data_IF_829249897750
#
_entry.id   IF_829249897750
#
_cell.length_a   1.000
_cell.length_b   1.000
_cell.length_c   1.000
_cell.angle_alpha   90.00
_cell.angle_beta   90.00
_cell.angle_gamma   90.00
#
_symmetry.space_group_name_H-M   'P 1'
#
loop_
_entity.id
_entity.type
_entity.pdbx_description
1 polymer ?
#
# COMPACT_ATOMS: atom_id res chain seq x y z
N UNK A 1 2.32 4.61 -33.40
CA UNK A 1 1.31 4.84 -33.45
C UNK A 1 0.64 5.84 -33.02
N UNK A 2 0.23 6.74 -34.46
CA UNK A 2 -0.10 8.60 -34.13
C UNK A 2 -1.44 8.32 -34.28
N UNK A 3 -2.10 8.94 -33.26
CA UNK A 3 -3.70 8.95 -33.27
C UNK A 3 -4.18 10.46 -34.18
N UNK A 4 -4.94 9.68 -35.04
CA UNK A 4 -6.04 10.62 -35.65
C UNK A 4 -6.77 10.95 -35.41
N UNK A 5 -7.25 12.31 -35.94
CA UNK A 5 -8.56 13.07 -35.81
C UNK A 5 -9.29 13.64 -34.85
N UNK A 6 -8.42 14.65 -34.11
CA UNK A 6 -9.40 16.21 -33.76
C UNK A 6 -9.17 17.13 -34.89
N UNK A 7 -10.00 17.60 -35.67
CA UNK A 7 -10.36 18.64 -36.39
C UNK A 7 -11.79 18.15 -37.66
N UNK A 8 -12.83 19.13 -37.45
CA UNK A 8 -13.66 19.45 -38.26
C UNK A 8 -15.26 19.88 -37.32
N UNK A 9 -14.95 21.12 -37.25
CA UNK A 9 -16.13 21.96 -37.06
C UNK A 9 -16.30 23.08 -38.58
N UNK A 10 -17.36 22.37 -38.78
CA UNK A 10 -17.79 24.02 -40.12
C UNK A 10 -17.89 23.76 -41.26
N UNK A 11 -19.18 23.34 -41.72
CA UNK A 11 -19.47 23.89 -43.69
C UNK A 11 -20.89 22.96 -43.92
N UNK A 12 -22.37 23.29 -43.89
CA UNK A 12 -23.04 23.19 -44.34
C UNK A 12 -22.92 22.10 -45.72
N UNK A 13 -23.85 21.40 -45.42
CA UNK A 13 -24.92 20.70 -46.96
C UNK A 13 -25.31 20.46 -47.87
N UNK A 14 -24.99 19.28 -47.75
CA UNK A 14 -25.72 18.54 -48.74
C UNK A 14 -26.51 17.44 -48.43
N UNK A 15 -27.84 17.67 -48.32
CA UNK A 15 -28.76 16.85 -48.13
C UNK A 15 -29.11 15.83 -49.64
N UNK A 16 -28.34 14.89 -49.81
CA UNK A 16 -29.34 13.28 -49.73
C UNK A 16 -28.46 12.02 -49.79
N UNK A 17 -28.51 11.37 -48.87
CA UNK A 17 -28.11 9.99 -48.60
C UNK A 17 -28.77 9.43 -47.31
N UNK A 18 -30.53 8.88 -47.63
CA UNK A 18 -30.68 8.04 -46.61
C UNK A 18 -30.51 6.65 -46.83
N UNK A 19 -29.12 6.50 -46.00
CA UNK A 19 -28.53 4.96 -46.33
C UNK A 19 -27.50 4.53 -45.45
N UNK A 20 -26.98 5.05 -44.56
CA UNK A 20 -26.05 4.69 -43.15
C UNK A 20 -26.24 4.93 -41.66
N UNK A 21 -27.27 4.48 -41.43
CA UNK A 21 -27.28 4.34 -40.03
C UNK A 21 -26.11 3.78 -39.56
N UNK A 22 -24.93 4.38 -38.97
CA UNK A 22 -23.50 3.38 -38.48
C UNK A 22 -24.03 2.51 -38.20
N UNK A 23 -23.74 1.63 -38.50
CA UNK A 23 -23.60 0.54 -38.15
C UNK A 23 -22.28 0.39 -36.87
N UNK A 24 -23.20 0.38 -35.65
CA UNK A 24 -22.21 0.33 -34.30
C UNK A 24 -21.39 -0.86 -34.74
N UNK A 25 -19.98 -0.58 -34.68
CA UNK A 25 -18.81 -1.62 -34.79
C UNK A 25 -19.25 -2.60 -34.13
N UNK A 26 -19.11 -3.69 -35.07
CA UNK A 26 -19.40 -5.29 -34.24
C UNK A 26 -18.16 -5.54 -33.41
N UNK A 27 -16.96 -4.97 -33.21
CA UNK A 27 -16.12 -4.74 -32.04
C UNK A 27 -16.14 -3.64 -31.19
N UNK A 28 -17.30 -2.68 -31.14
CA UNK A 28 -17.38 -1.76 -30.31
C UNK A 28 -17.87 -2.35 -29.28
N UNK A 29 -17.54 -1.31 -27.83
CA UNK A 29 -17.86 -2.33 -26.59
C UNK A 29 -19.24 -1.61 -26.79
N UNK A 30 -20.00 -0.57 -27.05
CA UNK A 30 -21.59 -0.48 -27.12
C UNK A 30 -22.27 -1.87 -27.70
N UNK A 31 -21.95 -2.59 -28.71
CA UNK A 31 -22.43 -3.43 -29.36
C UNK A 31 -22.35 -4.90 -28.52
N UNK A 32 -21.92 -5.12 -27.30
CA UNK A 32 -21.55 -6.17 -26.55
C UNK A 32 -22.61 -6.35 -25.59
N UNK A 33 -23.02 -7.69 -25.90
CA UNK A 33 -23.94 -8.11 -24.26
C UNK A 33 -23.16 -7.67 -22.75
N UNK A 34 -23.97 -7.30 -21.87
CA UNK A 34 -23.81 -6.86 -20.56
C UNK A 34 -22.75 -8.06 -20.00
N UNK A 35 -22.83 -9.13 -20.07
CA UNK A 35 -22.11 -9.95 -19.99
C UNK A 35 -20.67 -10.02 -20.28
N UNK A 36 -20.48 -9.76 -21.77
CA UNK A 36 -19.37 -9.67 -22.26
C UNK A 36 -18.71 -8.28 -21.92
N UNK A 37 -19.37 -7.16 -21.72
CA UNK A 37 -18.98 -5.72 -21.09
C UNK A 37 -18.39 -6.28 -19.90
N UNK A 38 -19.17 -7.09 -18.90
CA UNK A 38 -18.53 -7.24 -17.73
C UNK A 38 -17.25 -7.86 -17.48
N UNK A 39 -17.53 -8.61 -18.14
CA UNK A 39 -16.06 -10.02 -18.48
C UNK A 39 -14.64 -8.83 -18.89
N UNK A 40 -15.01 -7.85 -19.95
CA UNK A 40 -13.88 -7.53 -20.40
C UNK A 40 -13.52 -5.95 -19.50
N UNK A 41 -14.70 -5.82 -18.51
CA UNK A 41 -14.30 -4.54 -17.52
C UNK A 41 -13.16 -5.53 -16.42
N UNK A 42 -14.08 -6.65 -16.11
CA UNK A 42 -12.89 -7.57 -14.52
C UNK A 42 -11.24 -7.82 -15.09
N UNK A 43 -11.68 -7.95 -17.06
CA UNK A 43 -9.96 -8.36 -17.25
C UNK A 43 -8.85 -7.42 -16.73
N UNK A 44 -9.19 -6.34 -16.70
CA UNK A 44 -8.65 -5.36 -16.36
C UNK A 44 -7.76 -5.56 -14.99
N UNK A 45 -9.24 -5.50 -13.98
CA UNK A 45 -8.57 -5.68 -12.50
C UNK A 45 -8.19 -6.99 -12.28
N UNK A 46 -8.51 -8.13 -12.99
CA UNK A 46 -7.72 -9.63 -12.77
C UNK A 46 -6.40 -9.37 -13.18
N UNK A 47 -6.17 -9.03 -14.37
CA UNK A 47 -4.67 -9.02 -15.09
C UNK A 47 -3.46 -8.52 -13.69
N UNK A 48 -4.10 -7.44 -12.92
CA UNK A 48 -3.43 -6.67 -12.17
C UNK A 48 -3.76 -7.55 -11.02
N UNK A 49 -4.89 -8.38 -10.50
CA UNK A 49 -4.63 -9.20 -9.71
C UNK A 49 -3.22 -10.71 -10.03
N UNK A 50 -3.32 -10.82 -10.90
CA UNK A 50 -2.68 -12.04 -11.80
C UNK A 50 -0.72 -11.57 -11.79
N UNK A 51 -1.07 -10.30 -12.06
CA UNK A 51 0.50 -9.49 -12.31
C UNK A 51 1.03 -9.39 -10.45
N UNK A 52 0.45 -9.20 -9.61
CA UNK A 52 0.83 -8.97 -8.24
C UNK A 52 0.71 -10.67 -7.71
N UNK A 53 0.49 -11.05 -8.10
CA UNK A 53 0.29 -12.75 -7.67
C UNK A 53 1.71 -13.50 -8.21
N UNK A 54 2.49 -13.19 -9.18
CA UNK A 54 3.13 -13.98 -10.53
C UNK A 54 4.41 -13.23 -9.61
N UNK A 55 4.25 -11.83 -9.40
CA UNK A 55 5.78 -10.87 -9.12
C UNK A 55 5.75 -11.12 -7.46
N UNK A 56 4.96 -11.69 -6.79
CA UNK A 56 5.22 -11.92 -5.12
C UNK A 56 5.47 -13.03 -5.17
N UNK A 57 5.36 -14.27 -6.56
CA UNK A 57 5.50 -15.40 -6.08
C UNK A 57 7.16 -15.25 -6.53
N UNK A 58 7.52 -14.51 -7.09
CA UNK A 58 9.19 -14.99 -7.80
C UNK A 58 9.90 -14.17 -6.39
N UNK A 59 9.19 -12.59 -6.13
CA UNK A 59 9.85 -12.29 -4.75
C UNK A 59 9.95 -13.03 -3.51
N UNK A 60 8.73 -13.61 -3.21
CA UNK A 60 9.00 -15.02 -2.34
C UNK A 60 9.97 -16.12 -2.43
N UNK A 61 10.03 -16.57 -3.85
CA UNK A 61 10.98 -17.52 -3.83
C UNK A 61 12.02 -17.16 -4.19
N UNK A 62 12.75 -15.64 -4.72
CA UNK A 62 14.36 -15.28 -4.69
C UNK A 62 14.92 -15.03 -2.88
N UNK A 63 13.44 -14.29 -1.94
CA UNK A 63 13.87 -14.54 -0.77
C UNK A 63 13.90 -15.63 0.18
N UNK A 64 13.38 -16.96 -0.20
CA UNK A 64 13.58 -18.39 0.48
C UNK A 64 12.24 -18.25 1.04
N UNK A 65 10.96 -17.91 0.64
CA UNK A 65 9.97 -17.63 0.92
C UNK A 65 9.81 -17.03 2.88
N UNK A 66 10.07 -16.23 2.65
CA UNK A 66 9.96 -14.76 3.96
C UNK A 66 9.67 -13.80 2.97
N UNK A 67 8.72 -13.02 4.15
CA UNK A 67 8.91 -11.55 3.58
C UNK A 67 10.10 -10.87 4.54
N UNK A 68 10.11 -9.43 3.37
CA UNK A 68 10.92 -8.59 4.63
C UNK A 68 10.33 -8.72 5.47
N UNK A 69 11.02 -7.98 6.40
CA UNK A 69 10.04 -6.90 7.85
C UNK A 69 9.06 -5.69 7.56
N UNK A 70 8.45 -6.14 7.90
CA UNK A 70 7.03 -4.96 7.28
C UNK A 70 6.61 -4.03 8.02
N UNK A 71 6.16 -2.86 8.53
CA UNK A 71 5.93 -1.78 9.68
C UNK A 71 4.25 -2.70 9.89
N UNK A 72 3.78 -3.03 11.20
CA UNK A 72 2.44 -2.67 11.15
C UNK A 72 1.67 -1.72 11.83
N UNK A 73 0.81 -0.62 10.84
CA UNK A 73 0.20 0.49 11.37
C UNK A 73 -0.82 -0.08 12.53
N UNK A 74 -1.91 -1.30 11.81
CA UNK A 74 -2.58 -1.98 13.20
C UNK A 74 -2.43 -3.15 13.17
N UNK A 75 -2.21 -3.92 14.48
CA UNK A 75 -2.81 -5.45 14.82
C UNK A 75 -3.51 -5.96 13.42
N UNK A 76 -2.98 -6.72 13.05
CA UNK A 76 -3.52 -7.88 11.98
C UNK A 76 -3.02 -9.55 12.56
N UNK A 77 -4.28 -10.07 12.51
CA UNK A 77 -4.03 -11.80 11.98
C UNK A 77 -4.04 -12.57 10.56
N UNK A 78 -2.47 -12.46 10.33
CA UNK A 78 -2.61 -12.78 9.11
C UNK A 78 -3.06 -14.30 8.71
N UNK A 79 -3.88 -14.58 7.54
CA UNK A 79 -4.52 -15.97 7.50
C UNK A 79 -3.39 -17.35 6.93
N UNK A 80 -2.51 -17.00 6.57
CA UNK A 80 -1.41 -18.09 5.88
C UNK A 80 -0.14 -17.53 6.02
N UNK A 81 0.89 -18.56 6.01
CA UNK A 81 2.20 -18.41 6.73
C UNK A 81 2.10 -18.10 8.01
N UNK A 82 3.48 -18.18 8.81
CA UNK A 82 3.88 -18.48 10.51
C UNK A 82 4.42 -16.66 10.22
N UNK A 83 4.02 -16.03 11.30
CA UNK A 83 4.47 -14.38 11.42
C UNK A 83 5.35 -14.40 12.80
N UNK A 84 6.36 -13.85 12.56
CA UNK A 84 7.16 -13.52 13.41
C UNK A 84 7.09 -11.69 13.66
N UNK A 85 6.90 -11.63 15.16
CA UNK A 85 7.10 -10.03 15.17
C UNK A 85 8.07 -9.75 15.93
N UNK A 86 8.10 -8.34 15.66
CA UNK A 86 9.69 -7.64 16.48
C UNK A 86 9.05 -6.14 16.83
N UNK A 87 8.22 -6.34 18.18
CA UNK A 87 7.62 -4.92 18.70
C UNK A 87 8.23 -3.82 19.40
N UNK A 88 9.71 -3.93 18.86
CA UNK A 88 10.64 -2.70 19.35
C UNK A 88 11.56 -2.18 17.64
N UNK A 89 10.79 -1.84 17.12
CA UNK A 89 11.79 -0.88 15.85
C UNK A 89 11.46 0.38 15.91
N UNK A 90 12.79 0.92 15.66
CA UNK A 90 12.82 2.28 15.70
C UNK A 90 12.25 2.48 14.62
N UNK A 91 10.93 3.49 14.84
CA UNK A 91 10.12 4.41 13.69
C UNK A 91 10.55 5.54 13.47
N UNK A 92 11.17 6.16 14.43
CA UNK A 92 11.72 7.84 14.24
C UNK A 92 12.97 7.89 15.73
N UNK A 93 13.68 9.05 15.55
CA UNK A 93 14.70 9.21 16.37
C UNK A 93 14.15 10.99 16.65
N UNK A 94 13.89 11.31 17.88
CA UNK A 94 14.15 12.66 18.05
C UNK A 94 15.18 13.38 17.57
N UNK A 95 15.39 14.05 17.54
CA UNK A 95 16.51 15.70 17.04
C UNK A 95 17.18 15.88 18.62
N UNK A 96 19.07 16.01 19.08
CA UNK A 96 19.44 16.08 19.96
C UNK A 96 19.00 15.20 21.15
N UNK A 97 18.55 14.06 21.00
CA UNK A 97 18.45 13.03 21.88
C UNK A 97 18.98 11.84 22.53
N UNK A 98 19.17 11.23 23.32
CA UNK A 98 20.15 10.08 23.80
C UNK A 98 20.47 8.93 22.65
N UNK A 99 19.19 8.98 22.15
CA UNK A 99 19.56 8.24 21.53
C UNK A 99 20.15 8.44 20.32
N UNK A 100 19.84 9.90 19.02
CA UNK A 100 20.67 10.40 18.19
C UNK A 100 21.76 10.29 18.31
N UNK A 101 22.62 10.98 19.72
CA UNK A 101 23.68 10.87 19.78
C UNK A 101 24.57 9.39 19.87
N UNK A 102 23.71 8.56 19.99
CA UNK A 102 24.60 7.13 20.17
C UNK A 102 24.64 6.66 19.02
N UNK A 103 24.29 7.23 17.89
CA UNK A 103 24.07 6.65 16.31
C UNK A 103 22.98 5.87 16.52
N UNK A 104 21.90 5.44 16.67
CA UNK A 104 20.48 4.93 16.46
C UNK A 104 20.10 5.49 15.05
N UNK A 105 19.65 4.18 14.40
CA UNK A 105 18.97 4.56 13.28
C UNK A 105 17.95 4.02 13.00
N UNK A 106 17.12 4.76 11.86
CA UNK A 106 15.60 3.93 11.32
C UNK A 106 15.94 2.51 10.76
N UNK A 107 15.03 1.83 11.26
CA UNK A 107 14.52 0.34 11.00
C UNK A 107 15.63 -0.45 11.58
N UNK A 108 16.40 -0.14 12.56
CA UNK A 108 16.94 -0.76 13.60
C UNK A 108 15.99 -1.56 14.55
N UNK A 109 16.06 -2.49 15.41
CA UNK A 109 15.10 -2.96 16.39
C UNK A 109 16.27 -3.41 17.67
N UNK A 110 15.23 -2.84 18.49
CA UNK A 110 16.02 -3.51 20.16
C UNK A 110 15.58 -4.28 20.19
N UNK A 111 16.46 -5.76 20.69
CA UNK A 111 16.36 -6.68 20.83
C UNK A 111 16.64 -7.15 22.59
N UNK A 112 17.47 -6.19 23.27
CA UNK A 112 17.58 -6.51 24.39
C UNK A 112 18.08 -5.21 25.32
N UNK A 113 17.66 -4.83 26.27
CA UNK A 113 18.56 -3.65 27.22
C UNK A 113 19.74 -4.49 28.07
N UNK A 114 20.50 -3.99 28.35
CA UNK A 114 21.66 -4.92 29.21
C UNK A 114 21.27 -6.44 29.48
N UNK A 115 21.09 -6.72 28.49
CA UNK A 115 21.09 -8.46 28.43
C UNK A 115 19.86 -9.35 28.45
N UNK A 116 18.71 -8.60 29.02
CA UNK A 116 17.67 -8.16 29.25
C UNK A 116 16.63 -8.23 28.05
N UNK A 117 16.91 -9.82 27.29
CA UNK A 117 15.57 -9.56 25.98
C UNK A 117 14.08 -8.83 25.94
N UNK A 118 13.92 -8.11 25.29
CA UNK A 118 12.90 -7.59 25.16
C UNK A 118 12.16 -7.55 24.01
N UNK A 119 10.16 -7.84 24.10
CA UNK A 119 9.76 -8.34 22.95
C UNK A 119 9.09 -7.29 22.37
N UNK A 120 8.75 -6.09 23.18
CA UNK A 120 7.52 -5.49 23.09
C UNK A 120 8.08 -4.19 23.58
N UNK A 121 6.67 -3.00 23.09
CA UNK A 121 7.47 -1.40 23.82
C UNK A 121 7.02 -1.87 25.32
N UNK A 122 5.79 -2.27 25.41
CA UNK A 122 6.18 -2.55 27.42
C UNK A 122 7.24 -2.82 28.21
N UNK A 123 7.25 -3.82 27.53
CA UNK A 123 8.90 -4.64 28.46
C UNK A 123 9.85 -3.67 28.02
N UNK A 124 9.96 -3.03 26.59
CA UNK A 124 11.48 -2.72 26.61
C UNK A 124 11.12 -0.83 27.51
N UNK A 125 10.11 -0.67 27.36
CA UNK A 125 10.26 0.58 28.71
C UNK A 125 10.25 0.31 30.20
N UNK A 126 9.66 -0.64 30.71
CA UNK A 126 9.41 -1.25 31.52
C UNK A 126 11.35 -1.59 31.98
N UNK A 127 11.73 -2.28 31.09
CA UNK A 127 13.32 -2.41 31.84
C UNK A 127 14.14 -1.39 31.30
N UNK A 128 14.21 -0.01 30.77
CA UNK A 128 14.55 0.78 30.70
C UNK A 128 14.21 1.68 31.95
N UNK A 129 13.05 1.50 32.39
CA UNK A 129 12.74 2.40 34.26
C UNK A 129 13.98 2.25 34.65
N UNK A 130 13.90 0.95 35.11
CA UNK A 130 15.22 -0.15 36.36
C UNK A 130 16.40 1.33 35.51
N UNK A 131 16.93 1.63 34.82
CA UNK A 131 17.87 2.44 34.45
C UNK A 131 18.02 3.82 34.05
N UNK A 132 16.79 4.46 34.89
CA UNK A 132 16.99 6.39 34.89
C UNK A 132 18.59 6.68 34.88
N UNK A 133 19.16 7.43 34.15
CA UNK A 133 20.09 8.53 34.57
C UNK A 133 21.34 7.81 34.25
N UNK A 134 21.84 6.10 34.44
CA UNK A 134 22.44 5.46 33.97
C UNK A 134 22.46 4.78 32.50
N UNK A 135 24.01 4.67 31.97
CA UNK A 135 24.09 4.15 30.53
C UNK A 135 23.64 2.26 30.66
N UNK A 136 22.57 2.28 29.79
CA UNK A 136 22.10 1.19 29.47
C UNK A 136 23.23 0.61 27.81
N UNK A 137 23.03 -0.50 27.61
CA UNK A 137 23.86 -1.43 26.53
C UNK A 137 22.46 -1.67 25.84
N UNK A 138 22.00 -1.32 24.25
CA UNK A 138 20.51 -1.86 23.64
C UNK A 138 21.53 -3.16 22.98
N UNK A 139 21.06 -3.90 22.47
CA UNK A 139 21.60 -4.91 21.49
C UNK A 139 20.65 -4.37 20.56
N UNK A 140 21.29 -4.40 19.49
CA UNK A 140 20.33 -4.17 18.00
C UNK A 140 20.21 -4.68 16.92
N UNK A 141 19.28 -4.78 16.04
CA UNK A 141 19.65 -5.65 14.71
C UNK A 141 19.14 -4.45 13.86
N UNK A 142 19.64 -4.72 12.51
CA UNK A 142 19.31 -4.05 11.59
C UNK A 142 17.94 -4.59 10.62
N UNK A 143 16.93 -4.21 10.39
CA UNK A 143 16.17 -4.83 9.55
C UNK A 143 16.10 -4.96 8.35
N UNK A 144 16.92 -4.44 7.71
CA UNK A 144 17.25 -4.52 6.20
C UNK A 144 18.71 -5.92 6.22
N UNK A 145 18.95 -6.30 7.43
CA UNK A 145 19.57 -7.85 7.44
C UNK A 145 18.28 -9.06 7.19
N UNK A 146 18.31 -9.27 6.41
CA UNK A 146 17.13 -10.46 5.96
C UNK A 146 17.76 -11.67 6.94
N UNK A 147 19.00 -11.78 7.44
CA UNK A 147 19.21 -12.90 7.68
C UNK A 147 18.77 -12.75 9.99
N UNK A 148 19.06 -11.39 9.99
CA UNK A 148 18.44 -10.75 11.57
C UNK A 148 19.56 -11.49 12.37
N UNK A 149 20.56 -11.82 12.03
CA UNK A 149 22.01 -11.80 12.75
C UNK A 149 23.02 -11.30 12.71
N UNK A 150 22.89 -10.31 12.52
CA UNK A 150 23.63 -9.33 12.81
C UNK A 150 23.58 -8.07 13.41
N UNK A 151 23.87 -8.43 14.96
CA UNK A 151 23.80 -7.65 16.36
C UNK A 151 25.03 -7.19 16.27
N UNK A 152 24.56 -5.43 16.96
CA UNK A 152 25.54 -4.84 17.33
C UNK A 152 24.71 -4.03 18.72
N UNK A 153 25.85 -3.66 20.02
CA UNK A 153 25.60 -3.43 21.54
C UNK A 153 25.68 -1.71 20.96
N UNK A 154 25.37 -1.01 21.87
CA UNK A 154 24.98 0.64 21.86
C UNK A 154 25.01 0.93 23.04
N UNK A 155 25.81 1.59 23.69
CA UNK A 155 25.46 2.09 24.93
C UNK A 155 24.74 3.52 24.61
N UNK A 156 23.13 3.61 25.72
CA UNK A 156 23.02 5.00 25.71
C UNK A 156 22.25 5.14 26.78
N UNK A 157 22.55 6.90 27.38
CA UNK A 157 22.50 7.15 28.95
C UNK A 157 21.03 8.07 28.55
N UNK A 158 19.92 6.96 29.12
CA UNK A 158 18.22 7.62 29.49
C UNK A 158 18.50 8.92 30.33
N UNK A 159 17.52 9.93 29.66
CA UNK A 159 17.21 10.98 30.24
C UNK A 159 15.96 11.46 31.07
N UNK A 160 15.76 12.06 31.51
CA UNK A 160 14.29 12.26 32.91
C UNK A 160 13.77 13.09 31.50
N UNK A 161 12.29 12.91 31.02
CA UNK A 161 11.47 13.41 30.80
C UNK A 161 10.44 13.97 31.44
N UNK A 162 9.54 15.10 31.10
CA UNK A 162 8.56 15.38 31.88
C UNK A 162 7.45 14.26 31.66
N UNK A 163 7.22 14.09 33.73
CA UNK A 163 6.47 12.59 33.88
C UNK A 163 7.52 11.65 34.55
N UNK A 164 9.04 11.90 34.71
CA UNK A 164 10.08 11.00 35.41
C UNK A 164 10.40 9.94 35.29
N UNK A 165 9.77 9.78 33.79
CA UNK A 165 10.22 8.39 33.12
C UNK A 165 11.52 8.68 32.57
N UNK A 166 12.59 7.08 32.38
CA UNK A 166 13.77 7.88 31.53
C UNK A 166 13.00 7.42 30.13
N UNK A 167 13.68 7.88 29.31
CA UNK A 167 13.43 8.06 27.83
C UNK A 167 14.66 7.91 27.09
N UNK A 168 14.50 7.45 26.12
CA UNK A 168 15.93 7.64 24.91
C UNK A 168 15.63 8.17 23.87
N UNK A 169 14.67 8.68 23.14
CA UNK A 169 14.20 10.01 22.55
C UNK A 169 13.99 9.26 21.25
N UNK A 170 13.06 8.13 21.23
CA UNK A 170 12.93 6.98 20.20
C UNK A 170 11.30 7.03 20.21
N UNK A 171 10.87 6.86 19.20
CA UNK A 171 9.37 6.30 18.50
C UNK A 171 9.84 4.42 17.86
N UNK A 172 8.93 4.18 18.82
CA UNK A 172 8.87 2.70 18.73
C UNK A 172 8.00 1.92 18.03
N UNK A 173 7.64 1.06 17.19
CA UNK A 173 6.66 0.39 16.13
C UNK A 173 6.87 -1.35 16.41
N UNK A 174 5.68 -1.77 16.24
CA UNK A 174 5.62 -3.21 15.68
C UNK A 174 6.04 -3.87 13.91
N UNK A 175 6.68 -4.17 14.34
CA UNK A 175 7.17 -5.42 12.47
C UNK A 175 6.61 -6.66 12.79
N UNK A 176 6.27 -7.06 11.66
CA UNK A 176 6.25 -8.36 11.33
C UNK A 176 6.90 -8.89 9.75
N UNK A 177 7.16 -10.45 9.93
CA UNK A 177 7.60 -11.21 8.60
C UNK A 177 6.94 -12.49 8.51
N UNK A 178 6.40 -12.57 7.61
CA UNK A 178 5.95 -13.63 7.08
C UNK A 178 6.73 -15.08 6.24
N UNK A 179 6.59 -16.41 7.08
CA UNK A 179 6.96 -17.36 6.41
C UNK A 179 6.33 -18.17 6.22
N UNK A 180 6.32 -18.69 4.25
CA UNK A 180 5.37 -20.30 3.94
C UNK A 180 6.63 -21.21 3.80
N UNK A 181 6.25 -21.94 5.29
CA UNK A 181 7.63 -23.00 5.44
C UNK A 181 6.72 -24.29 5.18
N UNK A 182 5.36 -24.74 4.75
CA UNK A 182 4.43 -25.95 4.15
C UNK A 182 5.10 -25.90 2.75
N UNK A 183 5.04 -27.05 2.14
CA UNK A 183 5.24 -27.33 0.31
C UNK A 183 4.17 -26.43 0.26
N UNK A 184 2.87 -26.88 0.02
CA UNK A 184 1.64 -26.38 -0.36
C UNK A 184 1.33 -24.81 -0.39
N UNK A 185 2.14 -24.18 0.88
CA UNK A 185 2.38 -22.66 1.45
C UNK A 185 3.10 -22.20 0.00
N UNK A 186 4.51 -23.01 -0.04
CA UNK A 186 5.33 -22.25 -1.04
C UNK A 186 5.24 -22.70 -2.57
N UNK A 187 3.88 -23.29 -2.71
CA UNK A 187 3.51 -23.93 -4.45
C UNK A 187 2.21 -22.38 -4.39
N UNK A 188 1.87 -21.83 -3.20
CA UNK A 188 0.50 -21.01 -3.76
C UNK A 188 0.83 -19.56 -2.95
N UNK A 189 2.25 -19.74 -2.63
CA UNK A 189 2.70 -18.43 -2.12
C UNK A 189 2.30 -17.05 -2.86
N UNK A 190 2.30 -16.84 -3.85
CA UNK A 190 1.62 -15.76 -4.77
C UNK A 190 0.39 -15.38 -3.71
N UNK A 191 -0.29 -16.45 -4.31
CA UNK A 191 -1.60 -16.01 -3.86
C UNK A 191 -2.09 -16.11 -2.58
N UNK A 192 -1.41 -16.66 -1.89
CA UNK A 192 -1.60 -16.71 0.09
C UNK A 192 -0.80 -15.48 0.52
N UNK A 193 0.06 -14.79 -0.42
CA UNK A 193 0.63 -13.36 0.17
C UNK A 193 -0.17 -12.15 -0.46
N UNK A 194 -0.46 -12.66 -1.73
CA UNK A 194 -1.47 -11.38 -2.19
C UNK A 194 -2.70 -11.75 -1.37
N UNK A 195 -3.76 -13.05 -0.84
CA UNK A 195 -4.70 -12.65 -0.19
C UNK A 195 -4.31 -11.85 1.50
N UNK A 196 -3.53 -12.30 1.97
CA UNK A 196 -2.78 -11.93 3.43
C UNK A 196 -2.40 -9.94 2.82
N UNK A 197 -1.95 -9.51 2.05
CA UNK A 197 -1.37 -7.89 1.85
C UNK A 197 -2.99 -7.60 1.89
N UNK A 198 -3.88 -8.20 0.28
CA UNK A 198 -5.26 -7.38 0.47
C UNK A 198 -5.84 -7.30 2.03
N UNK A 199 -6.34 -8.55 2.19
CA UNK A 199 -6.90 -8.06 3.46
C UNK A 199 -6.47 -7.37 4.68
N UNK A 200 -5.01 -7.36 5.03
CA UNK A 200 -4.64 -6.57 5.78
C UNK A 200 -4.39 -4.50 5.52
N UNK A 201 -4.66 -4.61 3.80
CA UNK A 201 -4.90 -3.35 3.01
C UNK A 201 -6.38 -2.71 3.63
N UNK A 202 -6.95 -3.74 3.47
CA UNK A 202 -8.62 -3.55 3.86
C UNK A 202 -8.86 -3.50 4.84
N UNK A 203 -8.86 -4.01 6.11
CA UNK A 203 -8.15 -3.79 7.61
C UNK A 203 -7.96 -2.17 7.79
N UNK A 204 -6.48 -2.41 7.28
CA UNK A 204 -5.84 -0.66 7.59
C UNK A 204 -6.83 0.44 7.16
N UNK A 205 -7.05 0.28 5.60
CA UNK A 205 -7.72 1.51 5.30
C UNK A 205 -9.45 1.39 5.60
N UNK A 206 -10.40 0.60 6.19
CA UNK A 206 -11.01 0.11 7.13
C UNK A 206 -10.96 1.29 8.60
N UNK A 207 -9.58 0.75 9.61
CA UNK A 207 -9.91 1.07 10.68
C UNK A 207 -9.44 2.97 10.41
N UNK A 208 -8.59 3.13 9.82
CA UNK A 208 -8.01 4.82 8.96
C UNK A 208 -9.82 5.31 8.99
N UNK A 209 -10.38 5.01 7.55
CA UNK A 209 -11.66 5.42 7.80
C UNK A 209 -12.45 5.68 9.43
N UNK A 210 -12.80 4.33 9.85
CA UNK A 210 -13.30 4.25 11.28
C UNK A 210 -12.75 5.48 12.07
N UNK A 211 -11.35 5.69 12.37
CA UNK A 211 -10.67 6.51 13.16
C UNK A 211 -10.91 7.66 12.48
N UNK A 212 -10.85 8.14 11.11
CA UNK A 212 -11.56 10.00 11.10
C UNK A 212 -12.75 10.31 11.01
N UNK A 213 -13.74 9.31 11.07
CA UNK A 213 -14.85 9.52 11.59
C UNK A 213 -15.11 9.71 13.00
N UNK A 214 -14.41 8.56 13.81
CA UNK A 214 -14.29 8.80 15.72
C UNK A 214 -13.43 10.30 15.60
N UNK A 215 -12.23 10.64 15.00
CA UNK A 215 -11.73 12.09 15.39
C UNK A 215 -12.27 13.57 14.69
N UNK A 216 -13.02 13.19 13.73
CA UNK A 216 -13.64 13.96 13.18
C UNK A 216 -12.48 14.68 12.00
N UNK A 217 -11.25 14.07 12.40
CA UNK A 217 -10.33 14.60 10.72
C UNK A 217 -9.87 13.73 9.75
N UNK A 218 -9.95 14.31 8.94
CA UNK A 218 -9.12 13.34 7.89
C UNK A 218 -8.15 13.22 7.62
N UNK A 219 -6.75 13.95 8.52
CA UNK A 219 -5.98 12.89 8.74
C UNK A 219 -5.04 11.97 8.41
N UNK A 220 -5.77 11.14 8.79
CA UNK A 220 -5.59 9.76 9.14
C UNK A 220 -5.63 9.27 7.80
N UNK A 221 -6.97 9.40 7.01
CA UNK A 221 -7.31 8.94 5.76
C UNK A 221 -5.95 9.43 4.73
N UNK A 222 -5.91 10.93 4.94
CA UNK A 222 -5.08 11.00 3.70
C UNK A 222 -3.55 11.49 3.72
N UNK A 223 -3.17 10.73 4.80
CA UNK A 223 -1.94 10.63 5.20
C UNK A 223 -1.13 9.35 5.19
N UNK A 224 -2.66 7.92 4.84
CA UNK A 224 -2.10 6.81 4.32
C UNK A 224 -2.00 6.42 3.23
N UNK A 225 -2.56 7.55 2.64
CA UNK A 225 -2.76 7.38 0.99
C UNK A 225 -1.37 8.55 0.03
N UNK A 226 -0.55 7.63 -0.49
CA UNK A 226 0.34 8.05 -0.69
C UNK A 226 -0.08 8.63 -2.52
N UNK A 227 0.36 9.75 -3.22
CA UNK A 227 -0.10 10.43 -4.66
C UNK A 227 1.31 10.06 -5.38
N UNK A 228 1.13 10.84 -6.58
CA UNK A 228 2.39 10.10 -7.10
C UNK A 228 3.54 10.81 -6.81
N UNK A 229 3.71 11.85 -6.12
CA UNK A 229 5.17 12.64 -5.52
C UNK A 229 5.39 11.41 -4.31
N UNK A 230 4.30 10.96 -3.68
CA UNK A 230 5.17 9.96 -2.79
C UNK A 230 5.39 8.62 -3.26
N UNK A 231 4.72 8.07 -4.47
CA UNK A 231 5.60 7.29 -5.12
C UNK A 231 7.05 7.20 -5.34
N UNK A 232 7.28 8.41 -6.02
CA UNK A 232 8.68 8.83 -6.32
C UNK A 232 9.21 8.82 -5.17
N UNK A 233 9.00 9.38 -4.11
CA UNK A 233 9.93 9.79 -2.88
C UNK A 233 9.90 8.32 -2.85
N UNK A 234 9.53 7.13 -2.62
CA UNK A 234 9.65 5.69 -2.10
C UNK A 234 10.78 5.23 -2.81
N UNK A 235 10.40 5.26 -4.51
CA UNK A 235 11.22 4.67 -5.25
C UNK A 235 12.58 5.11 -5.32
N UNK A 236 12.65 6.29 -5.16
CA UNK A 236 14.27 7.34 -4.72
C UNK A 236 14.34 6.64 -3.80
N UNK A 237 13.92 6.71 -2.66
CA UNK A 237 14.86 6.04 -1.38
C UNK A 237 15.00 4.75 -1.70
N UNK A 238 13.97 3.66 -2.32
CA UNK A 238 14.90 2.41 -2.50
C UNK A 238 16.04 2.51 -3.47
N UNK A 239 16.11 3.46 -4.45
CA UNK A 239 17.07 3.40 -5.01
C UNK A 239 18.53 4.06 -4.35
N UNK A 240 18.14 5.16 -3.52
CA UNK A 240 19.50 5.60 -2.68
C UNK A 240 20.00 4.48 -1.78
N UNK A 241 18.89 3.58 -0.44
CA UNK A 241 19.09 2.94 0.40
C UNK A 241 18.94 1.38 0.16
N UNK A 242 18.44 0.87 -1.11
CA UNK A 242 18.47 -0.04 -0.67
C UNK A 242 19.59 -1.60 -1.76
N UNK A 243 20.28 -0.95 -1.21
CA UNK A 243 21.70 -1.41 -1.63
C UNK A 243 21.48 -2.47 -3.37
N UNK A 244 22.00 -3.74 -3.21
CA UNK A 244 22.46 -4.46 -4.30
C UNK A 244 21.06 -5.31 -4.53
N UNK A 245 19.98 -4.90 -3.55
CA UNK A 245 18.92 -5.71 -3.54
C UNK A 245 17.92 -4.79 -3.61
N UNK A 246 18.18 -3.39 -3.94
CA UNK A 246 16.76 -2.63 -4.03
C UNK A 246 15.81 -2.97 -5.12
N UNK A 247 16.34 -3.72 -6.37
CA UNK A 247 15.43 -4.51 -7.58
C UNK A 247 14.45 -5.27 -6.83
N UNK A 248 15.05 -6.24 -5.63
CA UNK A 248 13.60 -7.11 -5.10
C UNK A 248 12.58 -6.55 -4.49
N UNK A 249 13.44 -5.26 -3.79
CA UNK A 249 12.31 -4.45 -3.17
C UNK A 249 11.64 -3.66 -4.14
N UNK A 250 11.87 -3.02 -5.13
CA UNK A 250 11.50 -2.70 -6.40
C UNK A 250 9.88 -3.58 -6.51
N UNK A 251 10.30 -4.47 -6.97
CA UNK A 251 9.43 -5.62 -7.54
C UNK A 251 8.08 -6.03 -6.32
N UNK A 252 8.52 -5.98 -5.18
CA UNK A 252 7.57 -6.07 -4.37
C UNK A 252 6.31 -4.74 -3.94
N UNK A 253 7.56 -3.72 -4.16
CA UNK A 253 6.51 -2.61 -4.05
C UNK A 253 5.46 -2.61 -5.97
N UNK A 254 5.93 -3.11 -6.83
CA UNK A 254 5.18 -2.99 -7.99
C UNK A 254 3.71 -4.05 -7.86
N UNK A 255 4.27 -5.49 -7.24
CA UNK A 255 3.50 -6.35 -6.91
C UNK A 255 2.17 -5.52 -6.11
N UNK A 256 2.51 -4.81 -4.69
CA UNK A 256 1.94 -3.93 -3.79
C UNK A 256 0.51 -2.67 -4.33
N UNK A 257 1.53 -2.54 -5.24
CA UNK A 257 0.65 -1.14 -6.34
C UNK A 257 -0.47 -1.67 -7.54
N UNK A 258 0.00 -3.00 -7.71
CA UNK A 258 -0.68 -3.53 -9.05
C UNK A 258 -1.97 -4.36 -8.20
N UNK A 259 -1.87 -5.01 -7.07
CA UNK A 259 -2.52 -5.19 -6.38
C UNK A 259 -3.89 -4.12 -5.62
N UNK A 260 -2.87 -2.88 -5.27
CA UNK A 260 -3.57 -1.64 -5.71
C UNK A 260 -4.54 -1.17 -6.09
N UNK A 261 -4.18 -0.57 -7.44
CA UNK A 261 -4.67 -0.54 -8.59
C UNK A 261 -6.09 -1.98 -8.45
N UNK A 262 -5.48 -2.90 -8.68
CA UNK A 262 -6.92 -4.07 -8.97
C UNK A 262 -8.17 -3.61 -7.53
N UNK A 263 -7.85 -3.68 -6.56
CA UNK A 263 -8.47 -2.90 -5.53
C UNK A 263 -9.32 -1.76 -5.91
N UNK A 264 -8.92 -0.79 -6.28
CA UNK A 264 -9.01 0.42 -6.41
C UNK A 264 -10.19 0.82 -7.53
N UNK A 265 -9.32 0.00 -8.65
CA UNK A 265 -10.41 -0.77 -9.60
C UNK A 265 -11.89 -1.20 -9.72
N UNK A 266 -11.98 -1.95 -8.87
CA UNK A 266 -13.06 -2.67 -8.18
C UNK A 266 -14.23 -2.05 -7.70
N UNK A 267 -13.55 -0.96 -6.78
CA UNK A 267 -14.55 -0.13 -6.23
C UNK A 267 -15.75 0.32 -7.41
N UNK A 268 -16.91 0.82 -6.64
CA UNK A 268 -18.10 0.96 -7.49
C UNK A 268 -18.05 2.61 -7.72
N UNK A 269 -16.63 3.28 -8.01
CA UNK A 269 -16.34 4.37 -8.02
C UNK A 269 -16.95 4.72 -9.96
N UNK A 270 -17.28 6.30 -10.27
CA UNK A 270 -18.00 7.06 -11.08
C UNK A 270 -15.50 6.92 -11.93
N UNK A 271 -15.73 6.93 -13.06
CA UNK A 271 -14.36 6.84 -14.14
C UNK A 271 -13.45 5.38 -13.73
N UNK A 272 -13.81 4.46 -12.65
CA UNK A 272 -13.47 3.14 -12.57
C UNK A 272 -13.92 2.37 -13.41
N UNK A 273 -12.95 0.83 -13.26
CA UNK A 273 -14.26 -0.05 -14.03
C UNK A 273 -14.83 -0.75 -13.54
N UNK A 274 -14.71 -0.73 -12.09
CA UNK A 274 -15.93 -1.31 -10.72
C UNK A 274 -17.37 -0.73 -10.96
N UNK A 275 -17.30 0.93 -11.12
CA UNK A 275 -18.44 2.18 -12.00
C UNK A 275 -19.34 1.18 -12.93
N UNK A 276 -18.31 0.86 -13.92
CA UNK A 276 -18.82 0.25 -14.82
C UNK A 276 -19.67 -1.21 -14.68
N UNK A 277 -18.84 -1.72 -14.24
CA UNK A 277 -19.95 -3.37 -13.72
C UNK A 277 -20.68 -2.84 -12.88
N UNK A 278 -20.59 -1.57 -12.28
CA UNK A 278 -21.65 -1.41 -11.35
C UNK A 278 -22.83 -1.27 -12.17
N UNK A 279 -22.94 -0.42 -13.41
CA UNK A 279 -23.94 0.14 -14.40
C UNK A 279 -24.60 -1.19 -15.16
N UNK A 280 -23.57 -2.64 -15.43
CA UNK A 280 -23.88 -3.32 -15.93
C UNK A 280 -24.51 -4.24 -15.58
N UNK A 281 -23.77 -4.14 -13.81
CA UNK A 281 -25.15 -5.59 -12.94
C UNK A 281 -26.33 -4.91 -12.78
N UNK A 282 -26.34 -3.25 -12.68
CA UNK A 282 -27.53 -2.81 -12.94
C UNK A 282 -28.53 -3.23 -13.89
N UNK A 283 -27.86 -3.25 -15.40
CA UNK A 283 -28.90 -3.81 -16.39
C UNK A 283 -29.26 -4.76 -15.97
N UNK A 284 -28.20 -6.12 -15.78
CA UNK A 284 -28.87 -7.39 -15.20
C UNK A 284 -29.68 -7.76 -14.69
N UNK A 285 -29.52 -6.74 -13.46
CA UNK A 285 -30.77 -7.11 -11.96
C UNK A 285 -32.31 -6.35 -12.94
N UNK A 286 -32.16 -5.45 -13.55
CA UNK A 286 -33.54 -4.72 -13.83
C UNK A 286 -33.60 -4.93 -15.08
N UNK A 287 -32.72 -5.65 -15.72
CA UNK A 287 -33.41 -5.70 -17.62
C UNK A 287 -33.62 -4.55 -17.96
N UNK A 288 -33.08 -3.08 -18.10
CA UNK A 288 -32.88 -2.06 -18.07
C UNK A 288 -31.63 -1.26 -18.58
N UNK A 289 -31.63 -1.08 -19.61
CA UNK A 289 -30.13 -0.38 -20.17
C UNK A 289 -29.99 1.29 -19.70
N UNK A 290 -28.87 1.40 -18.75
CA UNK A 290 -29.22 2.99 -18.33
C UNK A 290 -29.20 3.89 -19.48
N UNK A 291 -29.14 5.29 -18.99
CA UNK A 291 -29.97 5.88 -19.81
C UNK A 291 -28.46 6.56 -20.31
N UNK A 292 -27.34 6.22 -21.71
CA UNK A 292 -26.23 6.76 -21.92
C UNK A 292 -25.60 7.96 -21.59
N UNK A 293 -26.84 9.17 -21.36
CA UNK A 293 -26.26 10.70 -20.96
C UNK A 293 -25.82 10.50 -19.71
N UNK A 294 -26.62 9.78 -18.74
CA UNK A 294 -26.35 9.94 -17.29
C UNK A 294 -25.49 9.11 -16.94
N UNK A 295 -24.74 7.72 -17.71
CA UNK A 295 -24.19 6.70 -17.84
C UNK A 295 -22.51 8.18 -18.07
N UNK A 296 -22.80 8.37 -18.84
CA UNK A 296 -21.42 9.27 -19.63
C UNK A 296 -21.30 10.84 -18.27
N UNK A 297 -22.44 11.25 -18.08
CA UNK A 297 -22.34 12.20 -17.34
C UNK A 297 -21.63 12.49 -15.66
N UNK A 298 -22.19 10.52 -15.22
CA UNK A 298 -21.39 10.17 -14.18
C UNK A 298 -20.03 10.08 -14.22
N UNK A 299 -19.38 9.25 -14.93
CA UNK A 299 -18.20 8.97 -15.52
C UNK A 299 -17.29 10.24 -15.76
N UNK A 300 -17.88 10.70 -16.19
CA UNK A 300 -16.86 12.61 -16.27
C UNK A 300 -17.24 13.02 -15.18
N UNK A 301 -17.78 13.25 -14.56
CA UNK A 301 -17.80 13.96 -13.31
C UNK A 301 -16.79 13.29 -12.12
N UNK A 302 -16.70 12.02 -12.06
CA UNK A 302 -16.20 11.03 -11.37
C UNK A 302 -14.08 11.45 -12.08
N UNK A 303 -14.34 11.60 -13.33
CA UNK A 303 -13.07 12.10 -13.74
C UNK A 303 -12.54 12.97 -13.30
N UNK A 304 -13.05 14.35 -13.48
CA UNK A 304 -12.75 15.42 -12.84
C UNK A 304 -12.50 15.75 -11.51
N UNK A 305 -13.69 14.66 -10.65
CA UNK A 305 -13.22 14.70 -9.42
C UNK A 305 -12.02 14.08 -8.64
N UNK A 306 -11.82 12.86 -10.12
CA UNK A 306 -10.56 12.26 -9.49
C UNK A 306 -8.91 12.83 -9.75
N UNK A 307 -9.26 13.41 -10.37
CA UNK A 307 -8.09 14.48 -11.30
C UNK A 307 -7.71 15.18 -10.19
N UNK A 308 -8.99 16.18 -9.89
CA UNK A 308 -8.80 17.31 -9.03
C UNK A 308 -8.33 16.53 -7.52
N UNK A 309 -8.56 15.46 -7.12
CA UNK A 309 -8.13 14.57 -5.79
C UNK A 309 -6.59 14.17 -6.28
N UNK A 310 -6.22 14.12 -7.48
CA UNK A 310 -4.87 13.40 -7.65
C UNK A 310 -4.00 14.63 -7.52
N UNK A 311 -4.81 15.96 -8.00
CA UNK A 311 -4.09 17.58 -7.86
C UNK A 311 -3.70 17.90 -6.27
N UNK A 312 -5.20 17.49 -5.44
CA UNK A 312 -4.98 18.24 -4.12
C UNK A 312 -3.95 16.98 -3.28
N UNK A 313 -3.98 15.49 -3.60
CA UNK A 313 -2.55 14.76 -2.81
C UNK A 313 -1.53 15.30 -3.44
N UNK A 314 -1.17 15.49 -4.42
CA UNK A 314 0.14 15.88 -4.98
C UNK A 314 0.83 17.04 -4.36
N UNK A 315 0.01 17.97 -4.13
CA UNK A 315 0.06 19.21 -3.62
C UNK A 315 0.52 19.43 -1.71
N UNK A 316 -0.40 18.01 -1.09
CA UNK A 316 0.11 17.86 -0.16
C UNK A 316 1.17 17.14 -0.10
N UNK A 317 1.47 16.08 -0.88
CA UNK A 317 2.98 15.25 -0.62
C UNK A 317 4.15 15.88 -1.03
N UNK A 318 3.74 17.46 -1.55
CA UNK A 318 4.83 18.10 -1.81
C UNK A 318 5.37 19.10 -0.69
N UNK A 319 4.15 19.49 0.25
CA UNK A 319 3.97 20.33 1.39
C UNK A 319 4.37 19.67 2.44
N UNK A 320 4.63 17.97 2.17
CA UNK A 320 4.95 17.50 3.28
C UNK A 320 6.52 17.49 3.98
#
# INVERSE_FOLDING_TARGET
MKLTGEDLERGQEDTDDLGKIGTLDVKSFASKTPLQRGIILIAGVFMNIVLAVVIFYIFMFVNGFKTFQMPLIFDYDFKFGETTKIGTVISGIQPGSPAEKAGLTLGEAVLAVNDRKVTDITQFKNVLAEYSGQPVKLTLTDLKDTTYTKVRDVQVSPTKYEGGKPIIGVYLGESVSISYKKTLDRILVGFYHSYNVMGYSMNTLGQMVSLSFKTKDLAPVSESVSGPVGIYNLVDMVLKYGGPNAWLTLFDYTALMSLSLAVVNIMPFPALDGGRVAFVLFEGVTRRKPNPKTEAAFHRLGMVFLLGFLILITIRDVTR
#
